data_IF_795929479723
#
_entry.id   IF_795929479723
#
_cell.length_a   1.000
_cell.length_b   1.000
_cell.length_c   1.000
_cell.angle_alpha   90.00
_cell.angle_beta   90.00
_cell.angle_gamma   90.00
#
_symmetry.space_group_name_H-M   'P 1'
#
loop_
_entity.id
_entity.type
_entity.pdbx_description
1 polymer ?
#
# COMPACT_ATOMS: atom_id res chain seq x y z
N UNK A 1 -8.22 6.00 -19.92
CA UNK A 1 -7.46 5.96 -17.88
C UNK A 1 -7.23 4.30 -18.09
N UNK A 2 -8.22 3.34 -18.37
CA UNK A 2 -7.94 2.17 -18.07
C UNK A 2 -6.44 1.51 -18.66
N UNK A 3 -6.05 2.54 -19.24
CA UNK A 3 -5.00 1.68 -20.67
C UNK A 3 -3.83 1.87 -20.04
N UNK A 4 -3.39 2.90 -18.80
CA UNK A 4 -2.81 3.76 -17.99
C UNK A 4 -2.45 1.99 -16.53
N UNK A 5 -3.53 1.76 -16.65
CA UNK A 5 -3.54 0.04 -15.54
C UNK A 5 -3.22 -1.10 -16.07
N UNK A 6 -2.73 -1.32 -17.43
CA UNK A 6 -3.01 -2.50 -18.09
C UNK A 6 -1.77 -3.27 -17.28
N UNK A 7 -0.23 -2.47 -17.44
CA UNK A 7 0.40 -3.15 -16.59
C UNK A 7 0.29 -3.99 -15.23
N UNK A 8 -0.34 -3.17 -14.45
CA UNK A 8 -0.94 -3.93 -13.03
C UNK A 8 -1.89 -4.78 -13.02
N UNK A 9 -2.70 -4.96 -14.15
CA UNK A 9 -3.34 -6.30 -14.24
C UNK A 9 -4.17 -6.80 -15.86
N UNK A 10 -2.93 -7.18 -16.48
CA UNK A 10 -2.44 -7.65 -17.74
C UNK A 10 -3.36 -8.84 -18.37
N UNK A 11 -4.21 -9.55 -17.20
CA UNK A 11 -4.73 -10.66 -17.64
C UNK A 11 -6.23 -10.44 -18.34
N UNK A 12 -6.85 -9.21 -17.71
CA UNK A 12 -8.23 -9.22 -18.19
C UNK A 12 -8.83 -7.83 -18.09
N UNK A 13 -9.41 -7.51 -18.77
CA UNK A 13 -10.20 -5.95 -19.11
C UNK A 13 -11.65 -6.11 -18.66
N UNK A 14 -12.02 -4.96 -17.78
CA UNK A 14 -13.60 -5.00 -17.87
C UNK A 14 -14.00 -3.72 -17.38
N UNK A 15 -15.51 -3.28 -18.00
CA UNK A 15 -16.22 -2.10 -17.45
C UNK A 15 -17.63 -2.36 -17.46
N UNK A 16 -18.41 -1.60 -16.27
CA UNK A 16 -19.61 -1.55 -16.20
C UNK A 16 -20.05 -0.12 -16.09
N UNK A 17 -20.83 0.53 -16.37
CA UNK A 17 -21.44 2.01 -16.46
C UNK A 17 -23.06 1.46 -15.98
N UNK A 18 -23.82 2.62 -14.90
CA UNK A 18 -25.39 2.97 -14.67
C UNK A 18 -25.54 3.87 -14.23
N UNK A 19 -25.96 4.61 -15.32
CA UNK A 19 -26.43 6.43 -15.42
C UNK A 19 -25.20 7.40 -14.62
N UNK A 20 -25.31 7.74 -14.13
CA UNK A 20 -23.90 9.17 -13.23
C UNK A 20 -22.36 8.21 -13.69
N UNK A 21 -22.54 6.32 -13.45
CA UNK A 21 -21.29 6.37 -12.86
C UNK A 21 -20.29 4.90 -13.88
N UNK A 22 -19.24 5.37 -13.92
CA UNK A 22 -18.59 4.26 -14.70
C UNK A 22 -17.39 3.60 -14.01
N UNK A 23 -17.48 2.57 -14.28
CA UNK A 23 -16.32 1.35 -13.39
C UNK A 23 -15.71 0.61 -14.22
N UNK A 24 -14.12 0.70 -14.21
CA UNK A 24 -13.41 -0.05 -14.93
C UNK A 24 -12.16 -0.35 -13.96
N UNK A 25 -12.02 -1.86 -14.73
CA UNK A 25 -10.76 -2.60 -14.24
C UNK A 25 -10.36 -3.52 -15.09
N UNK A 26 -8.70 -3.61 -14.53
CA UNK A 26 -7.51 -4.18 -14.95
C UNK A 26 -7.46 -5.31 -14.23
N UNK A 27 -7.39 -6.62 -14.95
CA UNK A 27 -7.02 -7.66 -13.66
C UNK A 27 -5.86 -8.48 -13.78
N UNK A 28 -4.94 -8.84 -13.10
CA UNK A 28 -3.89 -9.83 -12.36
C UNK A 28 -4.92 -10.88 -11.93
N UNK A 29 -5.37 -11.99 -12.11
CA UNK A 29 -5.92 -12.90 -12.18
C UNK A 29 -4.99 -13.93 -10.92
N UNK A 30 -5.30 -13.95 -9.59
CA UNK A 30 -4.63 -14.80 -8.42
C UNK A 30 -5.40 -15.46 -7.54
N UNK A 31 -6.62 -14.69 -7.36
CA UNK A 31 -7.49 -15.49 -6.87
C UNK A 31 -8.98 -15.76 -7.63
N UNK A 32 -9.96 -17.49 -8.02
CA UNK A 32 -10.20 -17.56 -8.49
C UNK A 32 -10.00 -17.26 -9.83
N UNK A 33 -9.55 -18.05 -10.53
CA UNK A 33 -8.75 -17.99 -11.65
C UNK A 33 -9.86 -18.21 -13.09
N UNK A 34 -11.33 -18.17 -12.74
CA UNK A 34 -12.28 -18.68 -13.33
C UNK A 34 -12.84 -17.24 -13.63
N UNK A 35 -13.94 -17.32 -14.92
CA UNK A 35 -14.46 -15.97 -15.23
C UNK A 35 -15.74 -15.57 -14.11
N UNK A 36 -16.34 -15.99 -13.11
CA UNK A 36 -16.55 -16.15 -11.87
C UNK A 36 -15.95 -14.50 -11.17
N UNK A 37 -14.52 -14.66 -11.20
CA UNK A 37 -13.31 -13.65 -10.72
C UNK A 37 -13.35 -12.28 -11.20
N UNK A 38 -14.17 -12.43 -12.64
CA UNK A 38 -13.89 -11.11 -13.26
C UNK A 38 -14.52 -10.24 -12.54
N UNK A 39 -13.82 -8.84 -13.29
CA UNK A 39 -14.38 -7.34 -12.53
C UNK A 39 -14.40 -5.97 -13.82
N UNK A 40 -15.67 -5.46 -13.40
CA UNK A 40 -16.33 -5.23 -12.34
C UNK A 40 -17.31 -6.12 -11.94
N UNK A 41 -17.57 -6.63 -10.70
CA UNK A 41 -18.38 -7.46 -10.20
C UNK A 41 -19.28 -7.09 -9.71
N UNK A 42 -20.95 -7.43 -10.59
CA UNK A 42 -21.90 -7.35 -10.31
C UNK A 42 -22.96 -8.53 -9.45
N UNK A 43 -23.24 -7.88 -7.90
CA UNK A 43 -24.31 -8.79 -7.66
C UNK A 43 -25.29 -8.32 -7.69
N UNK A 44 -26.04 -9.17 -8.81
CA UNK A 44 -27.50 -8.56 -9.13
C UNK A 44 -28.79 -9.10 -8.01
N UNK A 45 -28.56 -10.13 -6.90
CA UNK A 45 -28.97 -10.53 -6.06
C UNK A 45 -29.57 -8.46 -5.46
N UNK A 46 -27.96 -8.58 -5.43
CA UNK A 46 -28.59 -7.29 -3.93
C UNK A 46 -28.44 -6.09 -4.77
N UNK A 47 -28.14 -5.83 -6.18
CA UNK A 47 -28.24 -4.31 -6.92
C UNK A 47 -26.50 -4.04 -6.67
N UNK A 48 -25.61 -4.47 -6.71
CA UNK A 48 -24.33 -4.10 -6.40
C UNK A 48 -23.79 -3.81 -7.32
N UNK A 49 -22.54 -3.54 -7.64
CA UNK A 49 -21.29 -3.28 -8.66
C UNK A 49 -19.98 -2.96 -7.76
N UNK A 50 -19.39 -3.81 -8.17
CA UNK A 50 -17.82 -3.23 -7.44
C UNK A 50 -16.28 -3.40 -8.47
N UNK A 51 -15.49 -2.56 -8.35
CA UNK A 51 -14.05 -3.08 -8.41
C UNK A 51 -13.15 -2.74 -7.69
N UNK A 52 -12.29 -3.81 -7.71
CA UNK A 52 -11.26 -4.06 -6.31
C UNK A 52 -10.03 -4.53 -6.42
N UNK A 53 -9.38 -3.57 -5.94
CA UNK A 53 -7.74 -4.01 -6.07
C UNK A 53 -7.22 -4.18 -4.65
N UNK A 54 -6.74 -5.59 -4.28
CA UNK A 54 -5.88 -6.34 -3.16
C UNK A 54 -7.15 -7.72 -2.86
N UNK A 55 -5.96 -7.92 -1.52
CA UNK A 55 -7.11 -9.36 -1.39
C UNK A 55 -7.26 -9.33 0.14
N UNK A 56 -8.56 -9.99 0.30
CA UNK A 56 -9.00 -9.88 1.53
C UNK A 56 -8.39 -11.27 1.94
N UNK A 57 -7.55 -11.22 3.24
CA UNK A 57 -6.92 -13.02 3.69
C UNK A 57 -8.25 -13.15 4.45
N UNK A 58 -8.86 -12.73 5.23
CA UNK A 58 -10.17 -13.90 5.83
C UNK A 58 -11.38 -13.82 5.13
N UNK A 59 -11.31 -14.02 3.37
CA UNK A 59 -12.37 -14.42 2.77
C UNK A 59 -12.97 -15.99 2.92
N UNK A 60 -12.04 -17.05 3.72
CA UNK A 60 -12.64 -18.10 3.40
C UNK A 60 -13.37 -18.27 4.89
N UNK A 61 -13.01 -17.77 6.08
CA UNK A 61 -13.93 -17.05 7.00
C UNK A 61 -14.82 -16.56 7.31
N UNK A 62 -14.71 -15.65 6.28
CA UNK A 62 -16.11 -14.55 6.03
C UNK A 62 -16.74 -15.10 5.22
N UNK A 63 -16.73 -15.78 4.70
CA UNK A 63 -17.63 -16.82 3.53
C UNK A 63 -18.44 -17.79 3.98
N UNK A 64 -17.50 -18.05 5.14
CA UNK A 64 -18.64 -19.60 5.73
C UNK A 64 -19.84 -18.38 7.53
N UNK A 65 -19.30 -17.59 7.25
CA UNK A 65 -20.10 -16.44 7.79
C UNK A 65 -21.33 -15.77 7.38
N UNK A 66 -21.29 -15.16 6.46
CA UNK A 66 -21.98 -15.13 5.28
C UNK A 66 -22.85 -16.28 4.81
N UNK A 67 -22.44 -17.46 4.57
CA UNK A 67 -23.32 -18.26 4.36
C UNK A 67 -24.15 -18.72 5.23
N UNK A 68 -23.96 -18.86 6.46
CA UNK A 68 -24.53 -19.05 7.77
C UNK A 68 -25.56 -18.06 8.06
N UNK A 69 -25.82 -16.72 7.36
CA UNK A 69 -26.43 -15.38 7.38
C UNK A 69 -27.70 -15.61 6.38
N UNK A 70 -27.47 -16.46 5.28
CA UNK A 70 -28.07 -16.93 4.46
C UNK A 70 -27.39 -16.59 2.93
N UNK A 71 -26.37 -15.86 2.89
CA UNK A 71 -25.62 -15.34 1.53
C UNK A 71 -25.25 -16.52 0.53
N UNK A 72 -25.73 -16.58 -0.54
CA UNK A 72 -25.03 -17.50 -1.69
C UNK A 72 -24.15 -16.71 -2.39
N UNK A 73 -23.25 -17.94 -2.97
CA UNK A 73 -21.96 -17.45 -3.81
C UNK A 73 -21.61 -18.16 -5.20
N UNK A 74 -21.65 -17.28 -6.05
CA UNK A 74 -20.77 -18.07 -7.30
C UNK A 74 -19.32 -17.72 -7.56
N UNK A 75 -18.76 -17.34 -7.22
CA UNK A 75 -17.38 -17.34 -7.46
C UNK A 75 -16.83 -18.08 -6.10
N UNK A 76 -15.25 -18.59 -6.19
CA UNK A 76 -14.49 -19.09 -5.31
C UNK A 76 -13.25 -17.72 -4.62
N UNK A 77 -13.20 -16.82 -5.33
CA UNK A 77 -12.46 -15.51 -4.88
C UNK A 77 -13.45 -14.70 -3.58
N UNK A 78 -12.50 -13.96 -3.48
CA UNK A 78 -12.27 -12.31 -2.82
C UNK A 78 -13.10 -11.40 -2.75
N UNK A 79 -13.53 -11.23 -4.27
CA UNK A 79 -14.07 -10.11 -4.57
C UNK A 79 -15.19 -9.93 -4.51
N UNK A 80 -16.21 -11.06 -4.18
CA UNK A 80 -17.75 -11.28 -3.63
C UNK A 80 -18.30 -11.19 -2.42
N UNK A 81 -16.95 -12.10 -1.69
CA UNK A 81 -17.20 -11.59 -0.16
C UNK A 81 -17.30 -9.86 0.21
N UNK A 82 -16.80 -9.36 -0.71
CA UNK A 82 -16.67 -7.66 -0.36
C UNK A 82 -18.34 -7.08 -0.59
N UNK A 83 -18.87 -7.71 -1.49
CA UNK A 83 -20.69 -7.32 -2.12
C UNK A 83 -21.48 -7.78 -0.89
N UNK A 84 -21.34 -9.22 -0.44
CA UNK A 84 -21.93 -9.83 0.18
C UNK A 84 -21.63 -9.25 1.86
N UNK A 85 -20.66 -8.58 2.40
CA UNK A 85 -20.31 -8.52 3.37
C UNK A 85 -20.94 -6.99 3.31
N UNK A 86 -21.14 -5.82 2.41
CA UNK A 86 -21.80 -4.52 2.20
C UNK A 86 -23.17 -5.08 2.22
N UNK A 87 -23.70 -5.93 1.46
CA UNK A 87 -25.18 -5.87 1.45
C UNK A 87 -25.71 -6.55 2.88
N UNK A 88 -24.49 -7.07 3.46
CA UNK A 88 -25.25 -7.60 5.21
C UNK A 88 -25.20 -6.38 5.80
N UNK A 89 -23.81 -5.78 5.63
CA UNK A 89 -23.25 -4.42 7.61
C UNK A 89 -23.34 -3.63 6.90
N UNK A 90 -23.47 -2.87 5.37
CA UNK A 90 -23.50 -1.58 4.65
C UNK A 90 -22.24 -1.35 4.72
N UNK A 91 -21.86 0.02 5.29
CA UNK A 91 -20.35 0.96 5.43
C UNK A 91 -19.79 -0.23 6.28
N UNK A 92 -20.12 -0.73 7.00
CA UNK A 92 -19.72 -0.88 7.75
C UNK A 92 -18.83 -2.57 7.81
N UNK A 93 -19.20 -2.85 6.67
CA UNK A 93 -18.56 -4.45 5.68
C UNK A 93 -16.80 -4.56 6.28
N UNK A 94 -16.12 -2.70 6.18
CA UNK A 94 -14.57 -2.86 6.49
C UNK A 94 -14.37 -3.08 7.90
N UNK A 95 -15.22 -3.03 8.30
CA UNK A 95 -14.63 -3.65 9.64
C UNK A 95 -14.40 -5.12 10.21
N UNK A 96 -14.54 -5.92 9.06
CA UNK A 96 -15.10 -7.17 8.70
C UNK A 96 -13.83 -7.82 7.82
N UNK A 97 -13.28 -6.85 7.05
CA UNK A 97 -12.35 -7.00 6.28
C UNK A 97 -10.63 -6.95 7.05
N UNK A 98 -9.86 -8.56 6.59
CA UNK A 98 -8.77 -8.49 6.68
C UNK A 98 -7.73 -8.88 5.75
N UNK A 99 -7.18 -7.68 5.28
CA UNK A 99 -6.80 -7.22 3.75
C UNK A 99 -5.90 -6.09 3.63
N UNK A 100 -5.41 -6.24 2.29
CA UNK A 100 -4.74 -5.64 1.43
C UNK A 100 -6.02 -4.92 0.95
N UNK A 101 -6.17 -3.49 0.62
CA UNK A 101 -7.52 -3.17 -0.44
C UNK A 101 -7.15 -2.07 -0.93
N UNK A 102 -8.27 -1.65 -2.00
CA UNK A 102 -8.77 -0.24 -2.09
C UNK A 102 -9.58 -0.71 -3.41
N UNK A 103 -11.03 -0.38 -2.96
CA UNK A 103 -12.20 -0.56 -3.85
C UNK A 103 -13.01 0.45 -3.83
N UNK A 104 -14.23 -0.10 -4.71
CA UNK A 104 -15.62 1.57 -5.42
C UNK A 104 -16.43 0.45 -5.75
N UNK A 105 -17.95 0.51 -4.97
CA UNK A 105 -18.71 -0.36 -4.74
C UNK A 105 -19.88 1.16 -5.18
N UNK A 106 -20.58 0.48 -6.49
CA UNK A 106 -21.92 1.38 -6.57
C UNK A 106 -22.78 0.77 -5.71
N UNK A 107 -23.83 1.09 -5.51
CA UNK A 107 -24.99 0.71 -4.69
C UNK A 107 -26.41 1.10 -6.17
N UNK A 108 -26.85 0.34 -6.76
CA UNK A 108 -27.48 0.65 -8.54
C UNK A 108 -28.95 0.73 -7.58
N UNK A 109 -29.60 0.21 -6.26
CA UNK A 109 -30.73 0.99 -5.81
C UNK A 109 -31.08 2.34 -5.14
N UNK A 110 -29.88 2.96 -4.27
CA UNK A 110 -29.57 4.09 -3.80
C UNK A 110 -29.11 4.94 -4.90
N UNK A 111 -28.13 4.92 -6.25
CA UNK A 111 -27.39 5.67 -6.37
C UNK A 111 -26.18 6.06 -5.65
N UNK A 112 -25.61 5.15 -4.97
CA UNK A 112 -24.59 5.68 -4.25
C UNK A 112 -23.10 5.16 -4.64
N UNK A 113 -22.27 6.03 -4.43
CA UNK A 113 -20.46 5.08 -4.26
C UNK A 113 -19.84 4.87 -3.35
N UNK A 114 -19.45 4.39 -2.86
CA UNK A 114 -18.81 3.32 -1.92
C UNK A 114 -17.12 3.32 -2.08
N UNK A 115 -16.29 4.27 -1.95
CA UNK A 115 -14.90 4.21 -1.61
C UNK A 115 -14.29 3.69 -0.50
N UNK A 116 -13.47 2.13 -0.66
CA UNK A 116 -12.94 2.23 1.08
C UNK A 116 -11.12 1.79 0.72
N UNK A 117 -10.33 2.12 1.58
CA UNK A 117 -9.20 1.80 1.15
C UNK A 117 -8.59 1.31 2.47
N UNK A 118 -7.94 0.48 2.71
CA UNK A 118 -7.21 -0.81 4.01
C UNK A 118 -6.48 0.17 4.69
N UNK A 119 -6.32 -0.40 6.27
CA UNK A 119 -6.19 0.21 7.44
C UNK A 119 -4.57 0.86 7.31
N UNK A 120 -3.85 0.56 6.70
CA UNK A 120 -2.58 0.70 6.05
C UNK A 120 -1.89 1.18 5.06
N UNK A 121 -3.38 1.63 4.04
CA UNK A 121 -3.07 1.89 2.89
C UNK A 121 -2.44 1.40 1.68
N UNK A 122 -1.99 0.13 2.28
CA UNK A 122 -1.09 -0.87 1.47
C UNK A 122 -1.66 -0.71 -0.15
N UNK A 123 -2.62 -0.74 -0.67
CA UNK A 123 -3.02 -0.01 -1.75
C UNK A 123 -3.24 1.13 -2.01
N UNK A 124 -3.17 1.70 -2.91
CA UNK A 124 -3.51 2.70 -3.55
C UNK A 124 -4.53 3.27 -4.08
N UNK A 125 -5.49 4.31 -3.33
CA UNK A 125 -6.90 5.03 -4.04
C UNK A 125 -6.47 6.53 -4.37
N UNK A 126 -6.27 6.75 -5.03
CA UNK A 126 -6.53 8.29 -5.84
C UNK A 126 -7.92 8.54 -6.03
N UNK A 127 -8.22 10.06 -6.13
CA UNK A 127 -9.15 10.67 -6.66
C UNK A 127 -8.81 12.38 -7.02
N UNK A 128 -9.84 11.94 -8.16
CA UNK A 128 -9.74 14.12 -8.53
C UNK A 128 -10.71 14.93 -7.19
N UNK A 129 -10.13 15.81 -7.51
CA UNK A 129 -10.60 17.16 -6.30
C UNK A 129 -10.92 18.58 -6.83
N UNK A 130 -11.54 19.23 -7.79
CA UNK A 130 -11.69 20.39 -7.77
C UNK A 130 -12.05 21.59 -6.52
N UNK A 131 -11.36 21.82 -6.01
CA UNK A 131 -11.77 22.97 -5.17
C UNK A 131 -12.92 24.34 -5.26
N UNK A 132 -12.58 24.66 -6.50
CA UNK A 132 -12.95 25.72 -7.51
C UNK A 132 -14.72 24.95 -7.94
N UNK A 133 -15.03 24.12 -7.96
CA UNK A 133 -15.98 23.45 -8.74
C UNK A 133 -16.57 22.10 -7.65
N UNK A 134 -17.23 22.15 -6.62
CA UNK A 134 -17.98 20.91 -5.90
C UNK A 134 -18.68 19.99 -6.78
N UNK A 135 -19.21 20.51 -8.33
CA UNK A 135 -19.73 19.74 -8.93
C UNK A 135 -18.96 19.03 -10.24
N UNK A 136 -17.83 19.25 -10.39
CA UNK A 136 -16.62 18.45 -10.70
C UNK A 136 -16.69 17.12 -10.45
N UNK A 137 -16.96 15.67 -12.11
CA UNK A 137 -17.28 14.94 -11.44
C UNK A 137 -15.91 14.22 -10.87
N UNK A 138 -16.30 13.27 -9.96
CA UNK A 138 -15.28 12.68 -9.23
C UNK A 138 -14.59 11.56 -10.46
N UNK A 139 -13.35 11.32 -10.33
CA UNK A 139 -12.79 10.29 -10.95
C UNK A 139 -11.90 9.60 -9.71
N UNK A 140 -11.73 8.30 -10.19
CA UNK A 140 -10.45 7.52 -8.83
C UNK A 140 -9.97 7.04 -9.98
N UNK A 141 -9.14 6.22 -9.67
CA UNK A 141 -8.21 5.17 -10.06
C UNK A 141 -6.91 4.69 -8.70
N UNK A 142 -6.24 3.88 -9.44
CA UNK A 142 -5.36 3.23 -8.23
C UNK A 142 -3.57 3.61 -8.41
N UNK A 143 -3.71 4.49 -9.32
CA UNK A 143 -2.47 5.34 -9.71
C UNK A 143 -3.08 6.57 -10.28
N UNK A 144 -2.26 7.81 -10.07
CA UNK A 144 -1.90 9.41 -10.70
C UNK A 144 -1.91 9.52 -11.93
N UNK A 145 -1.01 8.85 -12.96
CA UNK A 145 -0.86 8.41 -14.05
C UNK A 145 -2.39 7.75 -14.88
N UNK A 146 -3.06 7.48 -14.34
CA UNK A 146 -4.66 6.71 -14.67
C UNK A 146 -5.51 7.76 -14.76
N UNK A 147 -5.49 8.57 -13.60
CA UNK A 147 -6.30 10.22 -13.58
C UNK A 147 -6.08 11.16 -14.56
N UNK A 148 -4.70 11.17 -14.86
CA UNK A 148 -3.80 12.23 -15.53
C UNK A 148 -4.78 11.81 -16.86
N UNK A 149 -4.32 10.95 -17.68
CA UNK A 149 -4.86 9.93 -18.93
C UNK A 149 -6.58 10.77 -18.84
N UNK A 150 -6.95 11.27 -17.94
CA UNK A 150 -8.55 11.34 -17.64
C UNK A 150 -8.86 12.97 -18.12
N UNK A 151 -7.74 13.53 -18.32
CA UNK A 151 -7.88 14.86 -18.51
C UNK A 151 -8.67 15.88 -17.58
N UNK A 152 -8.59 17.28 -17.56
CA UNK A 152 -9.43 17.80 -16.52
C UNK A 152 -9.04 18.09 -15.41
N UNK A 153 -8.05 17.51 -15.02
CA UNK A 153 -7.11 17.48 -13.32
C UNK A 153 -6.26 18.69 -13.38
N UNK A 154 -5.69 19.55 -12.11
CA UNK A 154 -5.18 20.56 -12.23
C UNK A 154 -4.13 19.96 -12.08
N UNK A 155 -3.18 20.32 -12.78
CA UNK A 155 -1.73 19.73 -12.65
C UNK A 155 -1.02 20.78 -12.12
N UNK A 156 -1.39 21.93 -11.44
CA UNK A 156 -0.33 22.58 -10.83
C UNK A 156 0.63 21.73 -9.73
N UNK A 157 1.16 22.41 -9.27
CA UNK A 157 2.15 21.67 -7.80
C UNK A 157 1.42 22.12 -6.39
N UNK A 158 1.27 21.43 -5.68
CA UNK A 158 0.24 21.91 -4.50
C UNK A 158 1.38 22.13 -3.55
N UNK A 159 1.03 23.06 -3.34
CA UNK A 159 2.53 24.16 -2.07
C UNK A 159 2.60 23.36 -0.99
N UNK A 160 2.20 22.73 -0.23
CA UNK A 160 1.25 21.64 0.58
C UNK A 160 2.18 20.56 0.93
N UNK A 161 1.74 19.99 -0.73
CA UNK A 161 2.43 18.60 -1.09
C UNK A 161 4.05 18.82 -0.96
N UNK A 162 4.64 20.29 -1.65
CA UNK A 162 5.87 20.35 -1.65
C UNK A 162 6.46 20.92 -0.44
N UNK A 163 5.98 21.10 0.49
CA UNK A 163 6.69 20.90 1.36
C UNK A 163 6.80 19.69 2.25
N UNK A 164 6.07 19.17 2.31
CA UNK A 164 6.01 17.54 2.55
C UNK A 164 7.39 16.62 1.76
N UNK A 165 7.17 16.76 0.71
CA UNK A 165 8.02 15.75 -0.42
C UNK A 165 9.32 16.12 -0.06
N UNK A 166 9.97 17.53 0.14
CA UNK A 166 11.30 18.07 0.73
C UNK A 166 11.33 17.80 2.22
N UNK A 167 10.95 17.89 3.20
CA UNK A 167 10.74 17.37 4.19
C UNK A 167 10.87 15.88 5.09
N UNK A 168 10.35 14.91 3.88
CA UNK A 168 9.52 13.60 4.28
C UNK A 168 10.35 12.55 4.01
N UNK A 169 11.31 12.79 3.56
CA UNK A 169 11.93 11.70 2.27
C UNK A 169 11.56 11.11 1.31
N UNK A 170 10.50 12.28 0.65
CA UNK A 170 9.79 12.57 -0.61
C UNK A 170 8.64 11.88 -0.58
N UNK A 171 8.33 11.33 0.82
CA UNK A 171 6.45 11.23 1.19
C UNK A 171 5.38 12.71 1.28
N UNK A 172 4.22 12.12 0.76
CA UNK A 172 3.58 13.23 0.68
C UNK A 172 2.11 12.84 1.48
N UNK A 173 1.90 12.63 2.72
CA UNK A 173 1.04 11.91 3.40
C UNK A 173 -0.11 12.41 2.77
N UNK A 174 -1.36 11.15 2.75
CA UNK A 174 -3.03 11.56 2.18
C UNK A 174 -3.17 12.79 3.40
N UNK A 175 -4.34 13.59 2.64
CA UNK A 175 -4.78 13.42 1.66
C UNK A 175 -4.28 14.13 0.42
N UNK A 176 -3.05 14.53 1.06
CA UNK A 176 -2.63 15.30 -0.91
C UNK A 176 -1.82 14.51 -1.77
N UNK A 177 -1.69 15.05 -3.06
CA UNK A 177 -0.53 14.76 -3.91
C UNK A 177 0.14 15.38 -4.11
N UNK A 178 1.57 15.72 -5.25
CA UNK A 178 2.16 16.56 -5.61
C UNK A 178 1.25 17.00 -6.56
N UNK A 179 0.41 16.94 -6.81
CA UNK A 179 -0.56 17.87 -7.66
C UNK A 179 -2.15 18.33 -7.07
N UNK A 180 -2.22 19.38 -7.16
CA UNK A 180 -2.97 20.27 -6.59
C UNK A 180 -5.04 19.84 -6.74
N UNK A 181 -4.85 19.00 -7.58
CA UNK A 181 -6.30 18.52 -8.39
C UNK A 181 -6.92 17.30 -7.89
N UNK A 182 -5.82 16.53 -7.04
CA UNK A 182 -5.80 15.03 -7.20
C UNK A 182 -5.41 14.85 -5.29
N UNK A 183 -6.32 13.79 -4.89
CA UNK A 183 -5.70 13.59 -3.63
C UNK A 183 -6.06 11.82 -3.37
N UNK A 184 -5.47 11.60 -2.15
CA UNK A 184 -5.19 10.36 -1.87
C UNK A 184 -6.59 9.96 -0.82
N UNK A 185 -7.12 8.71 -1.09
CA UNK A 185 -7.83 7.98 0.31
C UNK A 185 -7.17 7.82 1.50
N UNK A 186 -7.59 8.88 2.90
CA UNK A 186 -6.43 7.89 3.37
C UNK A 186 -6.27 6.81 4.14
N UNK A 187 -5.40 6.47 4.89
CA UNK A 187 -5.49 4.82 5.02
C UNK A 187 -6.61 4.55 6.00
N UNK A 188 -7.19 3.08 6.32
CA UNK A 188 -8.25 3.06 7.45
C UNK A 188 -9.48 3.69 6.81
N UNK A 189 -9.79 4.28 6.00
CA UNK A 189 -10.98 5.33 5.61
C UNK A 189 -11.55 5.31 4.42
N UNK A 190 -13.09 5.49 4.42
CA UNK A 190 -13.71 5.21 3.33
C UNK A 190 -14.64 6.80 2.88
N UNK A 191 -14.87 6.62 1.85
CA UNK A 191 -15.43 7.83 1.32
C UNK A 191 -17.06 7.47 0.19
N UNK A 192 -17.90 7.79 1.44
CA UNK A 192 -18.95 7.85 0.97
C UNK A 192 -19.77 8.81 -0.21
N UNK A 193 -20.38 8.96 -1.59
CA UNK A 193 -21.43 9.62 -2.06
C UNK A 193 -22.78 9.19 -2.50
N UNK A 194 -23.95 9.91 -1.97
CA UNK A 194 -25.00 9.75 -2.07
C UNK A 194 -25.26 10.21 -3.70
N UNK A 195 -26.69 9.94 -4.11
CA UNK A 195 -27.09 10.45 -5.15
C UNK A 195 -27.53 12.19 -5.09
N UNK A 196 -26.92 12.88 -3.96
CA UNK A 196 -27.13 14.15 -4.24
C UNK A 196 -25.68 14.83 -4.74
N UNK A 197 -24.79 13.34 -4.44
CA UNK A 197 -23.57 14.08 -4.57
C UNK A 197 -22.80 14.26 -3.56
N UNK A 198 -23.65 14.53 -2.26
CA UNK A 198 -22.92 14.91 -0.92
C UNK A 198 -21.76 13.81 -0.64
N UNK A 199 -20.65 14.03 0.16
CA UNK A 199 -19.62 13.35 0.10
C UNK A 199 -19.67 13.32 1.75
N UNK A 200 -19.12 12.32 2.39
CA UNK A 200 -19.04 11.80 3.26
C UNK A 200 -17.32 10.80 3.87
N UNK A 201 -16.48 11.48 3.98
CA UNK A 201 -14.70 10.65 4.53
C UNK A 201 -15.25 10.30 5.71
N UNK A 202 -14.60 9.09 6.11
CA UNK A 202 -14.77 8.54 7.40
C UNK A 202 -13.49 7.80 7.73
N UNK A 203 -12.82 7.55 8.76
CA UNK A 203 -11.98 7.13 9.25
C UNK A 203 -12.58 5.50 10.15
N UNK A 204 -11.83 4.88 9.67
CA UNK A 204 -13.15 2.95 10.37
C UNK A 204 -12.03 2.74 10.81
N UNK A 205 -10.38 2.84 10.78
CA UNK A 205 -9.40 2.20 11.45
C UNK A 205 -8.73 3.61 11.93
N UNK A 206 -7.63 3.33 13.23
CA UNK A 206 -6.62 3.82 13.39
C UNK A 206 -5.78 3.09 14.19
N UNK A 207 -4.46 3.22 14.38
CA UNK A 207 -3.25 2.28 14.99
C UNK A 207 -3.97 3.15 16.76
N UNK A 208 -3.71 2.10 17.62
CA UNK A 208 -4.06 2.33 19.25
C UNK A 208 -2.52 1.75 19.51
N UNK A 209 -1.73 3.02 19.84
CA UNK A 209 -0.27 3.08 20.35
C UNK A 209 -0.17 2.81 22.05
N UNK A 210 -1.34 2.54 22.65
CA UNK A 210 -1.39 2.39 23.97
C UNK A 210 -0.91 1.36 24.75
N UNK A 211 -0.08 1.51 25.68
CA UNK A 211 1.13 0.98 26.05
C UNK A 211 0.58 -0.32 27.01
N UNK A 212 0.64 -1.54 26.74
CA UNK A 212 0.03 -2.81 27.35
C UNK A 212 1.67 -3.11 28.39
N UNK A 213 1.14 -3.25 29.20
CA UNK A 213 2.14 -4.00 30.45
C UNK A 213 1.16 -5.67 31.09
N UNK A 214 0.76 -6.33 30.11
CA UNK A 214 -0.15 -7.22 30.67
C UNK A 214 0.28 -8.33 30.58
N UNK A 215 1.42 -8.43 29.73
CA UNK A 215 2.48 -9.44 28.89
C UNK A 215 3.62 -9.64 29.66
N UNK A 216 4.87 -10.01 30.04
CA UNK A 216 6.24 -10.42 30.04
C UNK A 216 6.85 -10.27 28.78
N UNK A 217 8.11 -10.04 28.48
CA UNK A 217 8.76 -10.31 27.70
C UNK A 217 8.74 -11.71 26.43
N UNK A 218 8.71 -13.19 27.23
CA UNK A 218 8.48 -14.56 26.68
C UNK A 218 7.25 -14.43 25.88
N UNK A 219 6.32 -13.94 26.70
CA UNK A 219 4.61 -13.90 26.30
C UNK A 219 4.28 -12.58 24.85
N UNK A 220 5.20 -11.42 25.04
CA UNK A 220 5.05 -10.60 23.70
C UNK A 220 6.00 -11.63 23.16
N UNK A 221 7.10 -12.30 22.74
CA UNK A 221 7.92 -13.55 21.65
C UNK A 221 6.60 -14.02 21.16
N UNK A 222 6.16 -15.04 22.24
CA UNK A 222 5.23 -16.22 21.44
C UNK A 222 3.94 -15.23 20.60
N UNK A 223 3.27 -13.81 21.17
CA UNK A 223 2.28 -13.65 20.35
C UNK A 223 2.68 -13.15 19.16
N UNK A 224 4.07 -12.70 18.96
CA UNK A 224 4.72 -11.80 17.74
C UNK A 224 4.72 -13.04 16.73
N UNK A 225 5.28 -13.80 17.23
CA UNK A 225 5.61 -15.28 16.42
C UNK A 225 4.41 -15.95 16.08
N UNK A 226 3.04 -16.21 16.52
CA UNK A 226 1.77 -16.43 16.44
C UNK A 226 1.38 -15.86 15.46
N UNK A 227 1.72 -14.14 15.86
CA UNK A 227 1.09 -13.11 14.70
C UNK A 227 1.92 -13.49 13.56
N UNK A 228 2.61 -13.71 13.41
CA UNK A 228 3.72 -13.78 11.88
C UNK A 228 3.83 -14.50 11.29
N UNK A 229 3.48 -16.19 12.23
CA UNK A 229 3.45 -17.14 11.24
C UNK A 229 1.86 -17.19 10.33
N UNK A 230 0.91 -16.71 11.45
CA UNK A 230 -0.80 -16.30 11.26
C UNK A 230 -0.32 -15.76 9.89
N UNK A 231 0.39 -14.34 9.65
CA UNK A 231 0.22 -13.11 8.66
C UNK A 231 1.00 -14.08 7.40
N UNK A 232 1.68 -14.76 7.58
CA UNK A 232 2.65 -15.76 6.40
C UNK A 232 1.66 -16.46 5.59
N UNK A 233 1.02 -17.52 6.84
CA UNK A 233 0.08 -18.84 6.41
C UNK A 233 -1.02 -18.62 5.63
N UNK A 234 -1.44 -17.41 6.45
CA UNK A 234 -3.20 -16.43 5.37
C UNK A 234 -2.46 -16.37 3.99
N UNK A 235 -1.15 -15.53 3.42
CA UNK A 235 -1.10 -15.33 2.53
C UNK A 235 -0.87 -16.62 0.97
N UNK A 236 -0.21 -17.38 2.05
CA UNK A 236 0.50 -18.79 0.91
C UNK A 236 -0.57 -19.75 0.74
N UNK A 237 -1.88 -19.87 1.95
CA UNK A 237 -2.57 -20.61 1.73
C UNK A 237 -3.62 -20.12 1.03
N UNK A 238 -4.24 -19.13 1.02
CA UNK A 238 -5.14 -18.41 -0.04
C UNK A 238 -4.83 -18.51 -1.69
N UNK A 239 -3.57 -18.44 -1.99
CA UNK A 239 -3.36 -18.03 -3.25
C UNK A 239 -3.87 -19.33 -4.34
N UNK A 240 -4.41 -18.98 -5.33
CA UNK A 240 -4.64 -20.16 -6.61
C UNK A 240 -3.01 -20.03 -7.30
N UNK A 241 -2.11 -19.02 -7.39
CA UNK A 241 -1.15 -19.03 -8.54
C UNK A 241 0.38 -19.55 -6.91
N UNK A 242 1.13 -19.96 -7.20
CA UNK A 242 2.62 -19.44 -6.66
C UNK A 242 2.92 -18.64 -5.99
N UNK A 243 3.33 -18.30 -5.19
CA UNK A 243 3.97 -16.74 -4.28
C UNK A 243 5.01 -17.68 -3.81
N UNK A 244 6.18 -16.36 -3.85
CA UNK A 244 7.43 -16.09 -4.17
C UNK A 244 7.98 -15.32 -2.63
N UNK A 245 9.06 -15.40 -2.17
CA UNK A 245 9.61 -14.17 -1.28
C UNK A 245 10.90 -13.88 -1.59
N UNK A 246 10.69 -12.16 -2.18
CA UNK A 246 12.10 -11.49 -1.93
C UNK A 246 12.76 -11.71 -0.67
N UNK A 247 14.36 -12.38 -1.17
CA UNK A 247 15.24 -12.71 -0.35
C UNK A 247 16.48 -11.64 -0.36
N UNK A 248 16.83 -10.92 0.88
CA UNK A 248 17.55 -10.09 0.45
C UNK A 248 19.04 -10.41 1.48
N UNK A 249 18.24 -11.45 2.38
CA UNK A 249 19.48 -12.14 3.26
C UNK A 249 19.13 -10.94 4.69
N UNK A 250 18.62 -10.23 4.75
CA UNK A 250 18.15 -9.16 5.68
C UNK A 250 17.25 -10.20 6.95
N UNK A 251 16.74 -9.50 7.99
CA UNK A 251 16.50 -10.15 9.03
C UNK A 251 14.84 -10.33 8.65
N UNK A 252 14.04 -9.24 7.92
CA UNK A 252 13.01 -9.64 8.13
C UNK A 252 12.46 -10.14 6.73
N UNK A 253 12.97 -10.37 5.13
CA UNK A 253 13.41 -11.47 4.13
C UNK A 253 13.19 -12.94 4.84
N UNK A 254 14.71 -12.86 5.98
CA UNK A 254 14.73 -14.45 5.65
C UNK A 254 13.98 -14.84 7.20
N UNK A 255 13.47 -14.03 7.77
CA UNK A 255 11.98 -14.50 8.88
C UNK A 255 10.71 -14.98 8.24
N UNK A 256 10.55 -14.20 7.22
CA UNK A 256 9.18 -14.33 5.84
C UNK A 256 10.06 -15.78 5.79
N UNK A 257 10.94 -16.24 5.16
CA UNK A 257 11.23 -17.44 4.45
C UNK A 257 11.37 -18.66 5.41
N UNK A 258 11.56 -18.47 6.86
CA UNK A 258 12.02 -19.49 7.91
C UNK A 258 10.49 -19.74 8.96
N UNK A 259 9.43 -18.60 8.59
CA UNK A 259 7.91 -18.50 8.58
C UNK A 259 7.37 -19.58 8.03
N UNK A 260 7.56 -19.35 6.64
CA UNK A 260 6.93 -20.35 5.14
C UNK A 260 7.57 -21.42 5.63
N UNK A 261 8.62 -21.74 5.61
CA UNK A 261 9.11 -23.35 5.70
C UNK A 261 8.35 -24.34 7.51
N UNK A 262 8.39 -23.19 8.36
CA UNK A 262 7.49 -23.24 9.36
C UNK A 262 6.08 -24.03 9.43
N UNK A 263 5.42 -22.93 8.29
CA UNK A 263 3.78 -23.25 7.96
C UNK A 263 4.00 -24.46 6.98
N UNK A 264 5.48 -25.40 6.71
CA UNK A 264 5.26 -26.40 5.43
C UNK A 264 5.41 -26.21 4.56
N UNK A 265 5.95 -25.08 4.27
CA UNK A 265 5.70 -24.30 2.72
C UNK A 265 7.03 -24.16 2.25
N UNK A 266 7.62 -24.55 1.01
CA UNK A 266 9.07 -24.54 1.10
C UNK A 266 9.17 -23.57 -0.03
N UNK A 267 9.24 -21.85 0.05
CA UNK A 267 8.78 -21.18 -1.45
C UNK A 267 10.04 -20.73 -1.91
N UNK A 268 9.77 -20.48 -3.35
CA UNK A 268 10.73 -20.09 -4.20
C UNK A 268 11.52 -18.66 -3.40
N UNK A 269 12.49 -18.38 -3.69
CA UNK A 269 13.24 -17.26 -3.05
C UNK A 269 13.78 -16.33 -4.20
N UNK A 270 13.81 -15.43 -4.41
CA UNK A 270 14.17 -13.86 -5.12
C UNK A 270 15.23 -13.45 -5.00
N UNK A 271 16.55 -13.04 -5.40
CA UNK A 271 17.20 -11.77 -4.97
C UNK A 271 18.36 -11.40 -6.09
N UNK A 272 18.20 -10.18 -6.23
CA UNK A 272 19.01 -9.31 -6.67
C UNK A 272 20.12 -9.06 -6.48
N UNK A 273 21.15 -8.94 -7.34
CA UNK A 273 22.55 -8.27 -7.24
C UNK A 273 23.09 -7.47 -8.31
N UNK A 274 23.69 -6.25 -8.16
CA UNK A 274 24.30 -5.53 -8.99
C UNK A 274 25.80 -5.46 -8.93
N UNK A 275 25.99 -5.52 -10.29
CA UNK A 275 27.78 -5.40 -10.10
C UNK A 275 28.67 -4.50 -9.45
N UNK A 276 29.55 -4.86 -8.58
CA UNK A 276 30.54 -4.57 -7.96
C UNK A 276 31.60 -3.68 -8.09
N UNK A 277 31.23 -2.49 -7.21
CA UNK A 277 31.60 -0.85 -7.22
C UNK A 277 33.71 -1.24 -6.28
N UNK A 278 34.69 -0.75 -6.41
CA UNK A 278 35.60 -0.65 -5.70
C UNK A 278 35.51 -0.60 -4.53
N UNK A 279 34.60 0.02 -4.17
CA UNK A 279 34.18 0.48 -2.44
C UNK A 279 33.16 -0.41 -1.77
N UNK A 280 32.26 -0.92 -2.65
CA UNK A 280 31.20 -1.73 -2.47
C UNK A 280 30.52 -2.81 -3.10
N UNK A 281 30.43 -4.13 -2.31
CA UNK A 281 29.83 -5.23 -2.58
C UNK A 281 28.20 -5.17 -3.45
N UNK A 282 28.11 -5.01 -4.84
CA UNK A 282 26.31 -4.62 -5.39
C UNK A 282 25.85 -5.49 -5.21
N UNK A 283 25.55 -6.83 -4.44
CA UNK A 283 25.11 -8.21 -4.24
C UNK A 283 25.10 -8.92 -2.86
N UNK A 284 23.82 -8.49 -2.51
CA UNK A 284 23.20 -9.22 -1.30
C UNK A 284 23.47 -10.70 -1.30
N UNK A 285 23.97 -11.41 -2.31
CA UNK A 285 23.89 -12.85 -2.73
C UNK A 285 24.68 -13.50 -1.21
N UNK A 286 25.63 -12.76 -0.67
CA UNK A 286 26.79 -13.57 0.34
C UNK A 286 25.59 -13.55 1.83
N UNK A 287 24.52 -12.62 1.57
CA UNK A 287 23.36 -13.19 3.15
C UNK A 287 21.84 -13.80 2.36
N UNK A 288 21.72 -13.69 1.78
CA UNK A 288 20.80 -14.30 1.13
C UNK A 288 20.85 -16.44 0.84
N UNK A 289 22.19 -16.18 0.15
CA UNK A 289 22.62 -17.73 0.10
C UNK A 289 22.32 -18.72 1.11
N UNK A 290 22.67 -18.52 2.59
CA UNK A 290 23.12 -19.10 3.67
C UNK A 290 21.28 -19.68 3.98
N UNK A 291 20.56 -18.84 3.69
CA UNK A 291 19.58 -18.16 3.94
C UNK A 291 18.34 -20.07 3.42
N UNK A 292 18.65 -19.62 2.05
CA UNK A 292 18.63 -20.11 1.11
C UNK A 292 18.34 -21.56 1.16
N UNK A 293 20.59 -21.80 1.22
CA UNK A 293 20.57 -22.96 1.89
C UNK A 293 20.27 -23.94 3.21
N UNK A 294 20.25 -23.19 4.20
CA UNK A 294 19.15 -23.80 5.50
C UNK A 294 17.77 -24.52 4.76
N UNK A 295 17.21 -23.64 4.86
CA UNK A 295 15.47 -23.40 4.37
C UNK A 295 15.37 -24.67 3.21
N UNK A 296 16.55 -24.80 1.94
CA UNK A 296 16.67 -25.60 1.18
C UNK A 296 15.42 -24.96 -0.09
N UNK A 297 14.92 -23.28 0.08
CA UNK A 297 14.26 -23.24 -1.34
C UNK A 297 14.69 -23.30 -2.92
N UNK A 298 13.90 -23.10 -3.24
CA UNK A 298 14.03 -22.90 -5.15
C UNK A 298 14.53 -21.30 -5.42
N UNK A 299 16.08 -20.99 -5.21
CA UNK A 299 16.53 -19.76 -5.20
C UNK A 299 17.05 -19.69 -6.52
N UNK A 300 16.69 -18.33 -6.72
CA UNK A 300 16.69 -17.53 -8.07
C UNK A 300 17.41 -16.45 -7.81
N UNK A 301 18.72 -16.15 -8.24
CA UNK A 301 19.73 -15.06 -8.11
C UNK A 301 19.37 -14.57 -10.02
N UNK A 302 19.26 -13.13 -9.48
CA UNK A 302 19.57 -12.34 -10.62
C UNK A 302 20.59 -11.25 -10.63
N UNK A 303 21.59 -11.12 -11.42
CA UNK A 303 22.88 -10.53 -11.30
C UNK A 303 22.43 -8.92 -12.76
N UNK A 304 22.14 -7.88 -12.84
CA UNK A 304 21.54 -7.02 -12.72
C UNK A 304 22.74 -5.75 -13.43
N UNK A 305 22.98 -6.00 -14.39
CA UNK A 305 24.61 -4.85 -15.14
C UNK A 305 24.06 -3.64 -14.59
N UNK A 306 24.92 -2.77 -14.08
CA UNK A 306 24.88 -1.37 -13.49
C UNK A 306 24.40 -0.19 -14.49
N UNK A 307 24.86 -0.41 -15.93
CA UNK A 307 24.60 0.56 -17.26
C UNK A 307 22.91 0.11 -17.27
N UNK A 308 22.33 -0.75 -16.65
CA UNK A 308 20.75 -1.18 -16.95
C UNK A 308 19.80 -0.05 -15.83
N UNK A 309 20.47 0.19 -14.67
CA UNK A 309 19.86 1.19 -14.18
C UNK A 309 19.69 2.49 -14.57
N UNK A 310 20.69 3.30 -15.33
CA UNK A 310 20.86 4.44 -15.85
C UNK A 310 19.97 4.31 -17.19
N UNK A 311 20.08 3.23 -17.91
CA UNK A 311 19.45 3.33 -19.41
C UNK A 311 17.98 3.00 -19.08
N UNK A 312 17.57 2.40 -17.99
CA UNK A 312 15.85 1.75 -18.05
C UNK A 312 15.33 3.03 -16.49
N UNK A 313 16.25 4.07 -15.82
CA UNK A 313 15.42 5.00 -15.24
C UNK A 313 14.65 5.48 -15.65
N UNK A 314 14.41 6.31 -16.84
CA UNK A 314 12.93 6.81 -17.32
C UNK A 314 11.48 5.66 -17.82
N UNK A 315 11.67 4.36 -17.91
CA UNK A 315 10.89 3.48 -17.30
C UNK A 315 9.99 3.73 -16.16
N UNK A 316 11.35 3.38 -15.26
CA UNK A 316 10.40 3.54 -14.13
C UNK A 316 10.33 4.64 -13.41
N UNK A 317 10.87 5.80 -13.41
CA UNK A 317 9.92 7.40 -13.24
C UNK A 317 8.84 7.10 -13.86
N UNK A 318 8.30 6.71 -15.30
CA UNK A 318 7.06 6.89 -16.00
C UNK A 318 5.89 6.21 -15.27
N UNK A 319 6.86 5.29 -14.60
CA UNK A 319 5.60 4.07 -13.43
C UNK A 319 5.31 5.00 -12.13
N UNK A 320 6.33 5.51 -11.60
CA UNK A 320 5.58 6.72 -10.14
C UNK A 320 4.86 7.50 -10.29
N UNK A 321 3.67 7.05 -8.89
CA UNK A 321 2.46 8.06 -9.11
C UNK A 321 2.67 9.45 -8.46
N UNK A 322 3.90 9.34 -8.09
CA UNK A 322 4.49 10.41 -7.19
C UNK A 322 6.22 10.70 -7.12
N UNK A 323 6.68 11.49 -7.82
CA UNK A 323 8.46 11.73 -7.26
C UNK A 323 8.82 10.69 -6.28
N UNK A 324 9.61 9.70 -6.40
CA UNK A 324 10.27 8.86 -5.17
C UNK A 324 12.13 8.72 -5.44
N UNK A 325 12.52 9.39 -4.01
CA UNK A 325 13.54 9.93 -4.07
C UNK A 325 15.11 8.60 -4.22
N UNK A 326 14.19 7.56 -3.40
CA UNK A 326 15.00 6.22 -2.89
C UNK A 326 15.52 5.43 -4.11
N UNK A 327 16.81 4.90 -4.50
CA UNK A 327 17.16 4.90 -5.32
C UNK A 327 17.29 3.54 -5.47
N UNK A 328 16.69 2.59 -4.35
CA UNK A 328 15.92 0.95 -4.72
C UNK A 328 14.78 0.89 -5.50
N UNK A 329 14.05 2.45 -5.78
CA UNK A 329 13.07 2.22 -6.33
C UNK A 329 13.25 1.57 -7.72
N UNK A 330 14.30 2.35 -8.78
CA UNK A 330 14.72 1.72 -10.22
C UNK A 330 15.38 -0.10 -10.22
N UNK A 331 15.62 -0.23 -8.52
CA UNK A 331 16.12 -1.59 -8.32
C UNK A 331 15.15 -2.32 -7.96
N UNK A 332 14.04 -2.37 -7.58
CA UNK A 332 12.62 -2.89 -7.40
C UNK A 332 12.05 -3.21 -8.90
N UNK A 333 11.77 -2.08 -9.53
CA UNK A 333 11.52 -2.32 -11.23
C UNK A 333 12.24 -2.67 -12.12
N UNK A 334 13.34 -3.34 -11.85
CA UNK A 334 13.98 -4.68 -12.80
C UNK A 334 14.45 -5.65 -11.95
N UNK A 335 13.71 -6.01 -10.50
CA UNK A 335 14.19 -6.90 -10.42
C UNK A 335 12.65 -7.73 -10.64
N UNK A 336 11.51 -7.16 -10.52
CA UNK A 336 9.88 -7.37 -10.47
C UNK A 336 9.82 -7.35 -12.13
N UNK A 337 10.46 -7.15 -12.93
CA UNK A 337 10.58 -7.59 -14.46
C UNK A 337 11.17 -9.10 -14.59
N UNK A 338 12.28 -9.47 -14.22
CA UNK A 338 12.20 -10.69 -13.74
C UNK A 338 11.99 -11.74 -12.86
N UNK A 339 11.20 -11.16 -11.64
CA UNK A 339 10.40 -11.96 -10.78
C UNK A 339 9.14 -12.02 -11.67
N UNK A 340 8.53 -11.41 -12.12
CA UNK A 340 7.04 -11.37 -12.44
C UNK A 340 7.03 -12.55 -14.00
N UNK A 341 8.12 -12.93 -14.47
CA UNK A 341 8.28 -13.78 -15.63
C UNK A 341 7.98 -15.65 -14.77
N UNK A 342 8.51 -15.37 -13.34
CA UNK A 342 8.47 -16.55 -12.80
C UNK A 342 7.14 -16.96 -12.35
N UNK A 343 6.60 -15.91 -11.33
CA UNK A 343 5.74 -15.83 -10.25
C UNK A 343 5.10 -14.54 -10.47
N UNK A 344 3.61 -14.54 -9.99
CA UNK A 344 2.52 -13.44 -10.09
C UNK A 344 2.69 -12.65 -8.59
N UNK A 345 2.68 -13.55 -7.71
CA UNK A 345 2.72 -12.89 -6.11
C UNK A 345 4.28 -12.92 -5.71
N UNK A 346 4.48 -11.85 -4.61
CA UNK A 346 5.42 -12.66 -3.91
C UNK A 346 5.45 -11.64 -2.24
N UNK A 347 5.89 -12.65 -1.41
CA UNK A 347 5.99 -11.98 -0.29
C UNK A 347 7.45 -10.99 0.51
N UNK A 348 6.89 -9.77 0.97
CA UNK A 348 8.82 -9.18 1.05
C UNK A 348 8.67 -8.16 2.45
N UNK A 349 10.02 -8.24 2.56
CA UNK A 349 10.09 -7.64 4.14
C UNK A 349 9.32 -6.21 4.29
N UNK A 350 9.22 -5.42 3.92
CA UNK A 350 8.88 -3.90 3.63
C UNK A 350 8.23 -3.93 4.82
N UNK A 351 8.14 -2.78 5.72
CA UNK A 351 7.06 -2.42 6.76
C UNK A 351 7.63 -3.02 8.26
N UNK A 352 8.51 -4.09 7.80
CA UNK A 352 9.03 -4.45 9.84
C UNK A 352 10.03 -3.69 10.44
N UNK A 353 10.56 -2.24 9.88
CA UNK A 353 11.39 -1.70 10.42
C UNK A 353 10.45 -0.84 10.74
N UNK A 354 9.10 -0.11 10.51
CA UNK A 354 8.37 0.65 11.01
C UNK A 354 7.13 0.31 11.95
N UNK A 355 7.20 -1.10 12.18
CA UNK A 355 6.48 -1.82 13.19
C UNK A 355 7.38 -2.09 14.57
N UNK A 356 8.37 -2.39 13.85
CA UNK A 356 9.63 -3.13 14.90
C UNK A 356 11.06 -2.39 15.66
N UNK A 357 11.01 -1.07 14.80
CA UNK A 357 11.51 0.12 15.11
C UNK A 357 13.34 -0.22 14.61
N UNK A 358 13.26 -0.66 13.83
CA UNK A 358 14.53 -1.14 13.09
C UNK A 358 15.47 -0.04 12.17
N UNK A 359 14.69 1.37 12.29
CA UNK A 359 16.00 2.48 11.63
C UNK A 359 16.63 2.87 12.78
N UNK A 360 18.14 3.47 12.83
CA UNK A 360 19.15 4.33 13.38
C UNK A 360 18.32 5.21 14.19
N UNK A 361 17.46 6.12 14.06
CA UNK A 361 16.64 6.74 14.12
C UNK A 361 15.86 7.36 16.05
N UNK A 362 15.04 5.84 15.86
CA UNK A 362 14.13 5.52 16.81
C UNK A 362 14.94 5.64 18.10
N UNK A 363 16.12 5.00 18.38
CA UNK A 363 17.08 5.07 19.79
C UNK A 363 16.78 6.80 19.88
N UNK A 364 17.87 7.53 18.74
CA UNK A 364 18.16 9.41 19.20
C UNK A 364 16.85 10.03 19.01
N UNK A 365 15.54 9.69 18.47
CA UNK A 365 14.41 9.89 19.04
C UNK A 365 13.68 9.88 20.44
N UNK A 366 13.96 8.40 20.97
CA UNK A 366 13.67 8.49 22.56
C UNK A 366 14.41 8.76 23.12
N UNK A 367 15.82 8.97 22.92
CA UNK A 367 16.71 9.92 24.41
C UNK A 367 16.72 11.23 23.90
N UNK A 368 15.89 12.27 22.90
CA UNK A 368 15.63 13.19 22.72
C UNK A 368 14.36 13.81 23.93
N UNK A 369 14.96 15.01 24.26
CA UNK A 369 13.93 15.73 25.24
C UNK A 369 13.14 17.14 24.31
N UNK A 370 11.92 17.37 25.29
CA UNK A 370 11.36 18.12 24.98
C UNK A 370 9.96 18.41 24.24
N UNK A 371 9.10 19.40 23.30
CA UNK A 371 7.85 18.66 22.45
C UNK A 371 7.98 17.43 21.43
N UNK A 372 6.92 16.63 21.24
CA UNK A 372 7.18 15.33 19.72
C UNK A 372 7.73 16.02 19.47
N UNK A 373 7.50 17.11 18.14
CA UNK A 373 8.34 17.52 16.85
C UNK A 373 9.74 17.98 17.43
N UNK A 374 10.30 18.59 18.30
CA UNK A 374 11.31 18.57 18.73
C UNK A 374 12.44 17.72 18.82
N UNK A 375 11.65 16.36 19.22
CA UNK A 375 12.24 15.19 19.68
C UNK A 375 12.30 14.60 17.83
N UNK A 376 11.53 14.79 17.37
CA UNK A 376 11.15 14.02 15.73
C UNK A 376 12.19 14.59 14.66
N UNK A 377 11.41 16.03 14.39
CA UNK A 377 12.16 16.34 13.70
C UNK A 377 13.85 16.74 13.42
N UNK A 378 14.43 16.85 13.77
CA UNK A 378 16.08 16.77 13.69
C UNK A 378 16.53 15.49 13.57
N UNK A 379 15.83 14.03 13.22
CA UNK A 379 16.35 12.79 12.90
C UNK A 379 15.56 12.30 11.81
N UNK A 380 14.42 12.90 11.41
CA UNK A 380 13.58 12.68 10.85
C UNK A 380 13.57 13.29 9.04
N UNK A 381 13.39 14.75 9.55
CA UNK A 381 13.41 16.04 8.48
C UNK A 381 14.40 16.25 7.63
N UNK A 382 14.60 16.11 6.27
CA UNK A 382 16.14 15.76 5.26
C UNK A 382 16.34 17.47 5.26
N UNK A 383 15.29 18.26 5.45
CA UNK A 383 15.28 19.46 5.50
C UNK A 383 14.20 20.43 6.37
N UNK A 384 14.87 21.46 6.45
CA UNK A 384 13.97 22.04 7.49
C UNK A 384 13.10 23.21 6.69
N UNK A 385 12.07 24.16 7.33
CA UNK A 385 11.33 24.99 6.58
C UNK A 385 11.67 26.05 6.31
N UNK A 386 13.62 26.62 7.28
CA UNK A 386 14.08 28.00 6.30
C UNK A 386 14.69 27.29 5.48
N UNK A 387 15.49 26.00 5.10
CA UNK A 387 16.18 25.70 4.03
C UNK A 387 14.71 25.60 2.84
N UNK A 388 14.17 25.05 2.92
CA UNK A 388 12.65 24.64 2.09
C UNK A 388 12.74 25.84 1.42
N UNK A 389 12.01 27.23 2.12
CA UNK A 389 11.78 28.62 2.00
C UNK A 389 12.97 29.03 0.93
N UNK A 390 14.47 28.73 0.97
CA UNK A 390 15.18 28.94 0.31
C UNK A 390 15.29 28.33 -0.81
N UNK A 391 15.16 27.20 -0.89
CA UNK A 391 14.77 26.42 -2.22
C UNK A 391 13.84 26.54 -3.37
N UNK A 392 12.76 26.53 -3.00
CA UNK A 392 11.75 27.07 -3.29
C UNK A 392 11.30 28.47 -4.04
N UNK A 393 10.87 28.38 -5.17
CA UNK A 393 10.08 29.82 -5.95
C UNK A 393 8.89 30.18 -5.09
N UNK A 394 8.57 31.49 -4.97
CA UNK A 394 7.91 32.98 -3.94
C UNK A 394 6.50 31.70 -4.01
N UNK A 395 5.89 31.79 -5.19
CA UNK A 395 4.35 31.04 -5.27
C UNK A 395 4.23 29.81 -4.25
N UNK A 396 5.38 29.05 -4.11
CA UNK A 396 5.56 27.71 -3.25
C UNK A 396 5.69 27.99 -2.05
N UNK A 397 6.31 28.96 -1.42
CA UNK A 397 6.45 29.67 -0.08
C UNK A 397 4.98 29.57 0.81
N UNK A 398 5.02 28.91 1.94
CA UNK A 398 3.99 28.71 2.80
C UNK A 398 4.32 28.58 4.18
N UNK A 399 3.58 27.97 5.15
CA UNK A 399 4.04 27.90 6.37
C UNK A 399 4.30 26.85 6.81
N UNK A 400 4.99 26.45 7.95
CA UNK A 400 5.55 25.26 8.24
C UNK A 400 4.78 24.14 8.05
N UNK A 401 3.82 23.30 6.90
CA UNK A 401 3.06 22.54 7.46
C UNK A 401 3.29 21.31 7.30
N UNK A 402 4.74 20.62 7.21
CA UNK A 402 5.49 19.50 7.78
C UNK A 402 5.43 19.36 9.12
N UNK A 403 5.70 20.46 9.90
CA UNK A 403 5.76 20.45 11.52
C UNK A 403 4.25 20.22 12.10
N UNK A 404 3.59 21.04 11.30
CA UNK A 404 2.20 21.11 11.74
C UNK A 404 1.26 19.76 11.78
N UNK A 405 1.77 19.05 10.46
CA UNK A 405 0.83 17.56 10.49
C UNK A 405 1.46 16.82 10.95
N UNK A 406 2.59 16.65 11.37
CA UNK A 406 3.38 15.64 12.44
C UNK A 406 2.60 15.65 13.68
N UNK A 407 2.26 17.19 14.23
CA UNK A 407 2.08 17.56 15.45
C UNK A 407 0.51 16.93 15.52
N UNK A 408 0.18 17.64 14.73
CA UNK A 408 -1.27 17.17 14.76
C UNK A 408 -1.75 15.48 14.47
N UNK A 409 -0.64 14.98 14.12
CA UNK A 409 -0.90 13.22 14.08
C UNK A 409 -0.46 12.82 15.26
N UNK A 410 0.48 13.11 15.94
CA UNK A 410 1.21 13.38 17.59
C UNK A 410 0.24 13.05 18.38
N UNK A 411 -0.78 13.92 17.83
CA UNK A 411 -1.89 14.14 19.07
C UNK A 411 -3.62 13.62 18.72
N UNK A 412 -3.29 12.56 17.40
CA UNK A 412 -4.37 12.07 16.85
C UNK A 412 -4.08 9.94 17.36
N UNK A 413 -2.93 9.97 17.21
CA UNK A 413 -2.43 8.53 17.68
C UNK A 413 -2.53 8.34 19.75
N UNK A 414 -3.44 7.83 19.57
CA UNK A 414 -3.66 7.02 20.57
C UNK A 414 -2.57 5.81 21.63
N UNK A 415 -2.35 6.65 22.85
CA UNK A 415 -1.31 6.19 23.83
C UNK A 415 -0.29 7.62 24.49
N UNK A 416 0.41 7.51 25.32
CA UNK A 416 1.09 8.40 25.92
C UNK A 416 2.76 7.94 25.77
N UNK A 417 3.09 7.27 25.55
CA UNK A 417 4.37 6.68 25.30
C UNK A 417 4.68 7.37 23.60
N UNK A 418 5.88 8.53 24.08
CA UNK A 418 6.32 8.99 23.32
C UNK A 418 6.58 8.12 21.34
N UNK A 419 7.82 6.85 21.93
CA UNK A 419 8.06 6.17 20.85
C UNK A 419 7.18 5.18 20.39
N UNK A 420 5.54 4.90 21.47
CA UNK A 420 4.91 4.20 20.65
C UNK A 420 4.37 5.12 20.11
N UNK A 421 3.80 6.80 20.12
CA UNK A 421 3.58 7.31 19.11
C UNK A 421 4.00 8.03 17.35
N UNK A 422 5.68 7.78 17.73
CA UNK A 422 6.96 7.89 16.39
C UNK A 422 6.28 6.39 15.81
N UNK A 423 6.30 5.16 16.50
CA UNK A 423 5.78 3.47 15.10
C UNK A 423 4.68 3.76 14.91
N UNK A 424 3.62 4.49 16.05
CA UNK A 424 2.28 4.80 15.05
C UNK A 424 2.31 5.23 14.36
N UNK A 425 3.02 6.48 14.31
CA UNK A 425 2.47 7.52 13.38
C UNK A 425 3.11 6.90 12.11
N UNK A 426 4.03 6.68 12.25
CA UNK A 426 5.46 5.59 11.23
C UNK A 426 4.87 4.53 10.16
N UNK A 427 4.01 3.74 11.35
CA UNK A 427 3.09 2.38 10.55
C UNK A 427 1.67 2.77 9.81
N UNK A 428 1.46 3.93 10.51
CA UNK A 428 -0.07 4.73 9.89
C UNK A 428 -0.04 5.78 8.90
N UNK A 429 1.10 6.27 8.41
CA UNK A 429 1.26 7.60 7.87
C UNK A 429 2.92 7.71 6.99
N UNK A 430 3.54 7.53 7.61
CA UNK A 430 4.89 7.32 6.42
C UNK A 430 5.43 6.00 5.84
N UNK A 431 5.16 5.01 6.37
CA UNK A 431 5.22 3.77 5.23
C UNK A 431 4.63 3.97 4.27
N UNK A 432 3.18 4.58 4.44
CA UNK A 432 2.32 4.74 3.52
C UNK A 432 3.14 5.00 1.87
N UNK A 433 4.23 6.21 1.94
CA UNK A 433 4.29 6.80 1.38
C UNK A 433 5.77 6.50 0.40
N UNK A 434 6.27 6.33 1.50
CA UNK A 434 7.74 5.02 1.18
C UNK A 434 7.92 3.80 0.87
N UNK A 435 8.08 3.10 1.74
CA UNK A 435 7.97 1.73 1.10
C UNK A 435 6.87 1.08 0.48
N UNK A 436 5.74 1.60 0.62
CA UNK A 436 4.58 0.98 0.53
C UNK A 436 4.52 1.82 -1.12
N UNK A 437 4.71 3.03 -1.39
CA UNK A 437 4.04 3.03 -2.37
C UNK A 437 5.69 2.57 -3.25
N UNK A 438 6.48 2.33 -2.77
CA UNK A 438 7.82 2.22 -3.79
C UNK A 438 7.10 0.99 -4.43
N UNK A 439 7.08 -0.22 -3.83
CA UNK A 439 6.75 -1.77 -4.41
C UNK A 439 5.44 -1.42 -5.06
N UNK A 440 4.45 -0.82 -4.47
CA UNK A 440 3.25 -0.96 -5.35
C UNK A 440 3.41 -0.19 -6.44
N UNK A 441 3.83 0.70 -6.72
CA UNK A 441 4.68 1.47 -8.28
C UNK A 441 5.25 0.25 -8.83
N UNK A 442 6.54 0.08 -8.23
CA UNK A 442 7.54 -0.80 -8.92
C UNK A 442 7.23 -2.11 -9.60
N UNK A 443 6.55 -3.00 -9.02
CA UNK A 443 6.06 -4.24 -8.95
C UNK A 443 5.23 -4.39 -9.85
N UNK A 444 3.77 -3.35 -9.10
CA UNK A 444 2.96 -3.44 -9.96
C UNK A 444 3.24 -2.76 -11.61
N UNK A 445 4.16 -2.56 -11.72
CA UNK A 445 4.82 -1.98 -13.08
C UNK A 445 5.16 -3.23 -14.20
N UNK A 446 5.33 -4.40 -13.61
CA UNK A 446 5.11 -5.60 -13.90
C UNK A 446 4.21 -6.75 -13.51
N UNK A 447 3.29 -5.98 -13.08
CA UNK A 447 2.07 -7.26 -12.61
C UNK A 447 2.54 -8.30 -11.49
N UNK A 448 3.22 -7.62 -10.69
CA UNK A 448 3.97 -8.48 -9.55
C UNK A 448 3.30 -8.09 -8.46
N UNK A 449 2.49 -8.64 -7.86
CA UNK A 449 1.27 -8.74 -6.63
C UNK A 449 2.50 -8.61 -5.53
#
# INVERSE_FOLDING_TARGET
MMDRLDRRGPDHEGSFSDGPMALGHRRLSILDLSFHGAQPMIDREHGLALAFNGTIYNHPELRQELRALGHRFESTGDTEVILKAYAQWGKDCVMHLTGMFAFALWDLKTGALFLARDRLGIKPLYYTEDPSDPRAPLRFASSLPALLAGGGVNTEFDPIALHHQFTLHGSVPAPHTILQGVRKLEPGSSLHIDASGRRQLQRYWQIDATERRDLDANQWQEKIHAGLLKAVKRRLDISDVPVGVLLSGGLDSSLIVALAHEAGITPQTFTIGFEDQPEEKGSEFEFSDPVAARYRTQHHRFHIPNNQVLERLPEAIAQMSEPMFAQDAVAFYLLSEQVSKEVKVVLSGQGADEVFGGYFWYPQMAAAQGADIERFAPFYFDRDHEEFLRMVTAPFRGDDHTSARITHEFSMIRGKNYINRVLGLDTSTLIVDDPVKRVDNMTMAWGLE
#
